data_IF_650853059539
#
_entry.id   IF_650853059539
#
_cell.length_a   1.000
_cell.length_b   1.000
_cell.length_c   1.000
_cell.angle_alpha   90.00
_cell.angle_beta   90.00
_cell.angle_gamma   90.00
#
_symmetry.space_group_name_H-M   'P 1'
#
loop_
_entity.id
_entity.type
_entity.pdbx_description
1 polymer ?
#
# COMPACT_ATOMS: atom_id res chain seq x y z
N UNK A 1 -8.20 2.66 0.42
CA UNK A 1 -8.34 2.12 2.01
C UNK A 1 -9.07 3.04 2.85
N UNK A 2 -10.08 2.93 3.35
CA UNK A 2 -10.38 4.16 4.53
C UNK A 2 -10.72 3.71 5.82
N UNK A 3 -10.82 4.40 6.88
CA UNK A 3 -11.25 3.93 8.15
C UNK A 3 -10.77 2.48 9.02
N UNK A 4 -9.55 2.72 8.71
CA UNK A 4 -8.67 1.38 9.33
C UNK A 4 -7.91 1.66 10.38
N UNK A 5 -8.04 0.88 11.52
CA UNK A 5 -7.52 1.27 12.98
C UNK A 5 -6.75 0.29 13.63
N UNK A 6 -5.70 0.06 13.75
CA UNK A 6 -4.69 -0.32 14.44
C UNK A 6 -4.64 -2.09 13.48
N UNK A 7 -4.23 -1.67 12.09
CA UNK A 7 -4.29 -2.61 10.84
C UNK A 7 -2.99 -2.97 10.63
N UNK A 8 -2.42 -4.12 10.31
CA UNK A 8 -1.25 -4.01 9.14
C UNK A 8 -2.15 -4.57 7.61
N UNK A 9 -1.05 -3.76 6.55
CA UNK A 9 -2.04 -3.73 5.19
C UNK A 9 -1.13 -4.14 4.34
N UNK A 10 -1.13 -5.49 3.64
CA UNK A 10 -0.40 -5.86 2.70
C UNK A 10 -0.51 -6.00 1.34
N UNK A 11 -0.12 -5.28 0.38
CA UNK A 11 -0.18 -5.37 -0.97
C UNK A 11 0.93 -5.56 -2.01
N UNK A 12 0.47 -6.38 -2.73
CA UNK A 12 1.42 -6.97 -3.93
C UNK A 12 1.60 -5.29 -5.16
N UNK A 13 2.39 -5.34 -5.85
CA UNK A 13 2.58 -4.43 -7.04
C UNK A 13 1.01 -3.92 -7.47
N UNK A 14 0.60 -2.40 -7.16
CA UNK A 14 -0.45 -2.41 -8.22
C UNK A 14 -0.03 -1.67 -8.90
N UNK A 15 -0.91 -1.07 -10.34
CA UNK A 15 -1.09 -0.50 -11.54
C UNK A 15 -1.97 0.76 -11.16
N UNK A 16 -1.14 2.29 -11.24
CA UNK A 16 -2.15 3.08 -10.56
C UNK A 16 -1.59 3.57 -9.43
N UNK A 17 -2.88 3.90 -8.99
CA UNK A 17 -2.74 4.93 -7.66
C UNK A 17 -3.66 4.41 -6.62
N UNK A 18 -2.77 4.87 -5.09
CA UNK A 18 -3.96 4.21 -4.02
C UNK A 18 -3.95 5.44 -3.70
N UNK A 19 -4.95 5.47 -2.59
CA UNK A 19 -6.10 6.87 -1.85
C UNK A 19 -6.19 5.79 -0.41
N UNK A 20 -5.64 6.39 0.49
CA UNK A 20 -5.54 6.04 2.16
C UNK A 20 -6.43 7.39 2.37
N UNK A 21 -7.76 6.58 3.88
CA UNK A 21 -8.43 8.06 4.39
C UNK A 21 -8.31 6.99 5.61
N UNK A 22 -8.30 8.10 6.93
CA UNK A 22 -9.08 8.19 8.23
C UNK A 22 -8.27 6.77 8.66
N UNK A 23 -7.16 6.96 8.38
CA UNK A 23 -6.21 5.59 9.00
C UNK A 23 -5.78 6.25 10.50
N UNK A 24 -5.51 5.12 11.49
CA UNK A 24 -4.95 5.49 12.92
C UNK A 24 -4.32 4.20 13.80
N UNK A 25 -3.10 4.51 13.83
CA UNK A 25 -2.33 2.86 14.21
C UNK A 25 -1.58 2.08 13.44
N UNK A 26 -1.84 2.15 12.05
CA UNK A 26 -1.91 1.25 11.29
C UNK A 26 -0.14 1.04 10.26
N UNK A 27 -0.25 -0.12 9.94
CA UNK A 27 1.25 -0.28 8.81
C UNK A 27 0.60 -0.89 7.45
N UNK A 28 1.62 -0.14 6.77
CA UNK A 28 1.14 -0.16 5.20
C UNK A 28 2.31 -0.82 4.64
N UNK A 29 2.37 -1.85 3.96
CA UNK A 29 3.39 -2.06 3.18
C UNK A 29 2.84 -2.45 1.85
N UNK A 30 3.02 -1.36 0.55
CA UNK A 30 2.30 -1.03 -0.29
C UNK A 30 3.69 -0.89 -1.79
N UNK A 31 3.02 -1.23 -2.90
CA UNK A 31 4.03 -0.81 -3.89
C UNK A 31 2.86 -0.45 -4.95
N UNK A 32 3.01 1.06 -5.57
CA UNK A 32 1.90 1.86 -6.26
C UNK A 32 3.12 2.65 -7.29
N UNK A 33 2.51 2.82 -8.33
CA UNK A 33 3.06 4.36 -9.14
C UNK A 33 1.89 5.60 -8.27
N UNK A 34 1.35 5.85 -7.66
CA UNK A 34 1.00 6.76 -7.01
C UNK A 34 0.37 6.52 -5.38
N UNK A 35 0.90 7.52 -4.59
CA UNK A 35 0.04 6.97 -3.01
C UNK A 35 -0.53 8.44 -2.85
N UNK A 36 -1.57 8.60 -2.29
CA UNK A 36 -2.06 9.89 -1.67
C UNK A 36 -3.16 9.37 0.28
N UNK A 37 -2.60 10.21 0.79
CA UNK A 37 -3.07 9.45 2.16
C UNK A 37 -3.54 10.82 3.04
N UNK A 38 -4.62 10.88 3.25
CA UNK A 38 -5.50 11.07 3.81
C UNK A 38 -6.05 11.03 5.22
N UNK A 39 -5.73 12.13 6.39
CA UNK A 39 -6.35 12.02 7.55
C UNK A 39 -5.48 10.37 8.51
N UNK A 40 -4.47 10.52 8.30
CA UNK A 40 -3.82 9.54 8.73
C UNK A 40 -2.76 10.00 10.09
N UNK A 41 -3.29 9.25 11.11
CA UNK A 41 -2.23 9.38 12.43
C UNK A 41 -1.67 8.13 13.07
N UNK A 42 -0.23 8.45 13.01
CA UNK A 42 0.13 7.39 14.05
C UNK A 42 0.59 5.94 12.94
N UNK A 43 1.06 6.19 11.57
CA UNK A 43 1.26 4.79 10.70
C UNK A 43 1.79 4.96 10.25
N UNK A 44 2.81 3.69 9.85
CA UNK A 44 4.02 3.78 9.17
C UNK A 44 3.51 3.12 7.89
N UNK A 45 4.38 3.78 6.90
CA UNK A 45 4.55 3.29 5.19
C UNK A 45 5.69 3.10 4.93
N UNK A 46 5.77 1.37 3.96
CA UNK A 46 6.64 1.07 3.53
C UNK A 46 6.53 0.99 2.38
N UNK A 47 6.40 1.80 1.26
CA UNK A 47 6.57 2.08 -0.08
C UNK A 47 7.90 1.82 -1.00
N UNK A 48 6.79 1.44 -2.24
CA UNK A 48 7.52 1.36 -3.66
C UNK A 48 6.66 2.13 -3.98
N UNK A 49 7.39 3.36 -4.99
CA UNK A 49 6.50 4.36 -5.61
C UNK A 49 7.25 5.15 -6.66
N UNK A 50 6.40 5.71 -7.71
CA UNK A 50 6.94 6.10 -9.15
C UNK A 50 6.88 7.47 -9.10
N UNK A 51 6.25 7.99 -7.97
CA UNK A 51 5.75 9.45 -7.75
C UNK A 51 5.79 9.80 -6.64
N UNK A 52 6.35 10.88 -5.67
CA UNK A 52 6.35 11.63 -3.95
C UNK A 52 5.24 10.81 -3.59
N UNK A 53 4.97 10.23 -2.48
CA UNK A 53 3.96 10.33 -1.68
C UNK A 53 2.79 11.67 -1.53
N UNK A 54 1.96 11.54 -1.13
CA UNK A 54 1.03 13.00 -1.29
C UNK A 54 0.46 12.89 0.64
N UNK A 55 0.80 13.61 1.45
CA UNK A 55 -0.20 13.80 2.28
C UNK A 55 -1.06 14.96 2.57
N UNK A 56 -1.74 14.60 3.63
CA UNK A 56 -2.86 15.67 3.76
C UNK A 56 -3.50 15.62 5.01
N UNK A 57 -3.78 16.30 5.89
CA UNK A 57 -4.55 16.60 6.97
C UNK A 57 -3.98 15.42 8.01
N UNK A 58 -2.41 14.89 8.03
CA UNK A 58 -2.07 13.72 8.47
C UNK A 58 -0.83 14.30 9.71
N UNK A 59 -0.48 13.44 10.63
CA UNK A 59 0.20 13.64 11.69
C UNK A 59 0.68 12.46 12.48
N UNK A 60 2.11 12.65 12.51
CA UNK A 60 2.94 11.39 13.23
C UNK A 60 3.52 10.41 12.11
N UNK A 61 2.94 10.59 10.54
CA UNK A 61 3.06 9.31 10.00
C UNK A 61 4.45 8.96 9.51
N UNK A 62 4.93 8.06 9.26
CA UNK A 62 6.27 7.36 9.06
C UNK A 62 6.72 6.99 7.91
N UNK A 63 7.72 7.23 7.10
CA UNK A 63 8.31 6.29 5.66
C UNK A 63 9.00 5.11 5.91
N UNK A 64 9.38 4.63 5.12
CA UNK A 64 10.41 3.22 4.91
C UNK A 64 10.54 2.67 3.94
N UNK A 65 11.25 2.05 2.82
CA UNK A 65 11.37 1.26 1.69
C UNK A 65 10.49 0.23 1.81
N UNK A 66 9.84 -0.28 0.85
CA UNK A 66 8.81 -1.37 0.84
C UNK A 66 9.66 -2.71 0.93
N UNK A 67 9.55 -3.41 1.73
CA UNK A 67 9.89 -4.92 2.46
C UNK A 67 9.21 -6.35 2.39
N UNK A 68 8.16 -6.05 1.61
CA UNK A 68 7.60 -7.34 1.23
C UNK A 68 8.32 -8.59 0.22
N UNK A 69 8.35 -9.38 0.64
CA UNK A 69 9.02 -10.33 -0.13
C UNK A 69 8.12 -11.85 0.06
N UNK A 70 7.92 -11.97 -1.77
CA UNK A 70 7.25 -14.12 -1.56
C UNK A 70 7.64 -14.74 -2.69
N UNK A 71 7.60 -15.24 -3.69
CA UNK A 71 7.79 -16.12 -4.24
C UNK A 71 7.30 -15.60 -5.73
N UNK A 72 8.00 -14.67 -6.46
CA UNK A 72 7.05 -13.96 -7.61
C UNK A 72 7.12 -12.70 -7.72
N UNK A 73 7.22 -12.09 -6.33
CA UNK A 73 7.42 -10.69 -6.32
C UNK A 73 7.98 -9.56 -6.91
N UNK A 74 9.15 -10.14 -8.04
CA UNK A 74 10.26 -9.85 -9.15
C UNK A 74 9.18 -9.37 -10.30
N UNK A 75 8.63 -10.56 -10.19
CA UNK A 75 8.04 -10.70 -11.89
C UNK A 75 6.60 -9.82 -11.77
N UNK A 76 5.83 -9.83 -10.88
CA UNK A 76 4.77 -8.37 -9.86
C UNK A 76 5.34 -7.39 -10.41
N UNK A 77 6.49 -7.05 -9.57
CA UNK A 77 7.19 -5.31 -9.68
C UNK A 77 7.23 -5.02 -11.34
N UNK A 78 7.80 -6.25 -12.02
CA UNK A 78 8.35 -5.91 -13.71
C UNK A 78 6.45 -5.57 -14.38
N UNK A 79 5.88 -6.82 -14.15
CA UNK A 79 4.23 -6.69 -14.75
C UNK A 79 3.60 -5.20 -14.59
N UNK A 80 3.83 -4.56 -13.30
CA UNK A 80 3.16 -3.06 -13.02
C UNK A 80 3.79 -2.53 -12.94
N UNK A 81 5.66 -2.56 -13.62
CA UNK A 81 6.05 -1.28 -14.05
C UNK A 81 7.05 -0.93 -12.95
N UNK A 82 7.12 -1.37 -11.89
CA UNK A 82 7.68 -1.21 -10.07
C UNK A 82 9.20 -2.18 -9.94
N UNK A 83 9.84 -2.47 -10.90
CA UNK A 83 11.04 -2.98 -10.99
C UNK A 83 12.12 -2.36 -10.33
N UNK A 84 12.46 -1.26 -10.62
CA UNK A 84 13.25 -0.33 -10.23
C UNK A 84 12.84 0.39 -8.93
N UNK A 85 13.48 0.39 -7.90
CA UNK A 85 13.65 1.74 -6.89
C UNK A 85 14.05 2.87 -6.85
N UNK A 86 13.11 3.93 -7.15
CA UNK A 86 13.25 5.24 -7.58
C UNK A 86 13.64 6.50 -6.33
N UNK A 87 13.57 5.46 -4.88
CA UNK A 87 13.94 6.45 -3.63
C UNK A 87 12.62 6.99 -3.71
N UNK A 88 11.53 7.52 -3.99
CA UNK A 88 10.50 8.91 -4.18
C UNK A 88 9.98 8.50 -2.83
N UNK A 89 9.79 6.95 -1.56
CA UNK A 89 9.34 7.05 -0.59
C UNK A 89 9.81 8.14 0.13
N UNK A 90 11.12 8.47 0.02
CA UNK A 90 11.63 9.32 1.28
C UNK A 90 11.64 10.82 1.02
N UNK A 91 10.72 11.03 0.08
CA UNK A 91 10.70 12.35 -0.83
C UNK A 91 8.99 12.58 -0.15
N UNK A 92 8.67 13.17 0.53
CA UNK A 92 6.92 13.33 0.72
C UNK A 92 6.24 14.75 1.13
N UNK A 93 5.50 14.57 -0.08
CA UNK A 93 4.76 16.40 -0.31
C UNK A 93 3.37 16.44 0.88
N UNK A 94 3.67 17.24 1.92
CA UNK A 94 2.45 17.70 2.75
C UNK A 94 1.89 18.67 2.32
N UNK A 95 0.93 18.52 1.66
CA UNK A 95 -0.13 19.34 0.49
C UNK A 95 -0.49 20.94 1.71
N UNK A 96 -0.62 20.20 3.08
CA UNK A 96 -1.21 21.90 4.12
C UNK A 96 0.11 22.24 4.69
N UNK A 97 1.14 21.53 4.54
CA UNK A 97 2.49 22.39 4.63
C UNK A 97 2.84 23.47 3.83
N UNK A 98 3.02 25.08 4.14
CA UNK A 98 3.43 25.57 2.96
C UNK A 98 4.65 26.20 3.36
N UNK A 99 5.20 25.81 4.73
CA UNK A 99 6.46 26.54 4.73
C UNK A 99 7.51 25.91 4.54
N UNK A 100 8.90 26.49 4.24
CA UNK A 100 9.82 26.15 3.87
C UNK A 100 10.89 25.57 4.26
N UNK A 101 10.34 24.92 5.62
CA UNK A 101 11.00 24.08 6.55
C UNK A 101 10.38 23.03 6.26
N UNK A 102 11.36 21.43 6.60
CA UNK A 102 10.36 20.05 6.88
C UNK A 102 9.32 20.45 7.48
N UNK A 103 8.20 19.74 7.06
CA UNK A 103 6.94 19.46 7.66
C UNK A 103 7.08 18.38 8.57
N UNK A 104 6.28 18.85 9.85
CA UNK A 104 6.46 17.95 11.25
C UNK A 104 5.61 16.80 11.28
N UNK A 105 4.41 16.25 10.36
CA UNK A 105 3.94 15.55 10.64
C UNK A 105 4.11 14.41 9.77
N UNK A 106 5.12 14.28 9.24
CA UNK A 106 6.18 12.99 9.03
C UNK A 106 7.56 13.08 8.54
N UNK A 107 8.17 11.73 8.95
CA UNK A 107 9.63 11.58 8.91
C UNK A 107 9.93 10.84 8.45
N UNK A 108 10.90 10.30 8.31
CA UNK A 108 11.49 8.68 7.67
C UNK A 108 11.40 7.86 9.48
N UNK A 109 10.96 6.77 8.59
CA UNK A 109 11.15 5.93 9.86
C UNK A 109 12.54 5.38 10.15
N UNK A 110 13.29 5.23 11.55
CA UNK A 110 14.81 4.88 11.66
C UNK A 110 14.44 3.68 11.66
N UNK A 111 15.90 3.15 11.09
CA UNK A 111 15.95 1.36 11.00
C UNK A 111 16.08 0.28 11.72
N UNK A 112 16.47 0.57 13.28
CA UNK A 112 16.24 -0.22 14.47
C UNK A 112 15.00 -0.31 14.65
N UNK A 113 13.56 0.38 14.28
CA UNK A 113 12.87 0.22 14.30
C UNK A 113 11.94 -0.51 13.13
N UNK A 114 11.97 -0.56 12.09
CA UNK A 114 11.24 -1.17 10.76
C UNK A 114 11.31 -2.47 11.04
N UNK A 115 9.85 -3.06 10.94
CA UNK A 115 9.69 -4.46 10.74
C UNK A 115 10.67 -4.59 9.52
N UNK A 116 11.36 -5.82 9.69
CA UNK A 116 11.98 -6.84 9.16
C UNK A 116 11.81 -6.69 7.64
N UNK A 117 12.34 -7.76 6.79
CA UNK A 117 11.77 -8.20 5.31
C UNK A 117 10.24 -8.79 6.20
N UNK A 118 9.22 -8.55 5.59
CA UNK A 118 7.86 -9.05 6.09
C UNK A 118 7.80 -10.26 5.37
N UNK A 119 8.53 -11.32 5.79
CA UNK A 119 8.43 -12.49 5.90
C UNK A 119 7.17 -13.56 6.13
N UNK A 120 6.36 -13.64 4.99
CA UNK A 120 5.99 -15.16 4.85
C UNK A 120 5.50 -15.90 5.69
N UNK A 121 4.53 -14.96 7.13
CA UNK A 121 3.53 -15.90 7.59
C UNK A 121 2.20 -15.44 7.40
N UNK A 122 2.10 -14.74 5.96
CA UNK A 122 1.33 -14.81 4.73
C UNK A 122 0.94 -16.36 4.59
N UNK A 123 0.52 -17.34 5.05
CA UNK A 123 0.10 -18.72 4.38
C UNK A 123 -0.05 -18.46 2.92
N UNK A 124 1.61 -18.69 2.25
CA UNK A 124 1.50 -19.17 0.91
C UNK A 124 0.55 -19.90 0.34
N UNK A 125 -0.32 -20.76 1.01
CA UNK A 125 -1.15 -21.69 0.58
C UNK A 125 -2.87 -20.50 0.72
N UNK A 126 -2.98 -19.39 1.04
CA UNK A 126 -3.77 -18.91 0.97
C UNK A 126 -3.94 -17.90 -0.36
N UNK A 127 -2.33 -17.32 -0.26
CA UNK A 127 -2.53 -16.54 -1.39
C UNK A 127 -2.43 -17.51 -3.03
N UNK A 128 -1.90 -18.14 -2.45
CA UNK A 128 -2.12 -19.33 -3.94
C UNK A 128 -3.13 -19.73 -4.40
N UNK A 129 -4.14 -20.15 -3.36
CA UNK A 129 -5.10 -20.68 -3.58
C UNK A 129 -6.40 -19.59 -4.32
N UNK A 130 -6.51 -18.14 -4.13
CA UNK A 130 -6.68 -17.12 -4.43
C UNK A 130 -6.57 -16.44 -5.88
N UNK A 131 -4.83 -16.71 -5.87
CA UNK A 131 -4.01 -16.37 -7.53
C UNK A 131 -5.17 -18.03 -8.53
N UNK A 132 -5.37 -18.75 -8.29
CA UNK A 132 -5.49 -20.16 -9.19
C UNK A 132 -7.51 -19.57 -9.61
N UNK A 133 -7.78 -18.67 -8.41
CA UNK A 133 -9.24 -18.47 -9.01
C UNK A 133 -9.66 -17.55 -9.46
N UNK A 134 -8.55 -16.54 -10.48
CA UNK A 134 -9.15 -15.29 -11.30
C UNK A 134 -9.22 -14.02 -10.64
N UNK A 135 -9.29 -14.28 -9.12
CA UNK A 135 -9.54 -13.14 -8.11
C UNK A 135 -8.31 -11.96 -8.36
N UNK A 136 -8.59 -11.04 -9.10
CA UNK A 136 -7.47 -9.95 -9.18
C UNK A 136 -6.93 -9.07 -7.76
N UNK A 137 -6.41 -8.98 -7.46
CA UNK A 137 -5.62 -8.27 -6.27
C UNK A 137 -6.15 -7.71 -5.27
N UNK A 138 -7.28 -8.74 -4.47
CA UNK A 138 -8.04 -8.35 -2.87
C UNK A 138 -6.96 -7.50 -2.41
N UNK A 139 -7.43 -6.72 -1.64
CA UNK A 139 -6.12 -6.07 -0.54
C UNK A 139 -6.13 -6.85 0.86
N UNK A 140 -5.36 -7.47 1.52
CA UNK A 140 -5.46 -8.24 1.94
C UNK A 140 -4.78 -7.09 3.66
N UNK A 141 -6.52 -6.81 4.29
CA UNK A 141 -6.33 -6.21 5.51
C UNK A 141 -5.94 -7.61 6.72
N UNK A 142 -4.87 -7.68 7.22
CA UNK A 142 -4.49 -8.12 8.21
C UNK A 142 -4.49 -7.52 9.66
N UNK A 143 -6.04 -7.63 10.53
CA UNK A 143 -6.64 -7.37 11.74
C UNK A 143 -5.75 -8.07 12.73
N UNK A 144 -5.24 -7.44 13.40
CA UNK A 144 -4.99 -8.30 14.81
C UNK A 144 -5.43 -7.10 16.40
N UNK A 145 -6.46 -6.91 16.40
CA UNK A 145 -6.77 -6.27 17.38
C UNK A 145 -7.78 -6.82 18.25
N UNK A 146 -8.43 -6.95 19.52
CA UNK A 146 -9.48 -7.94 20.57
C UNK A 146 -10.58 -7.44 20.31
N UNK A 147 -11.10 -6.93 18.97
CA UNK A 147 -12.82 -7.32 18.73
C UNK A 147 -12.93 -7.68 17.22
N UNK A 148 -13.10 -8.96 17.79
CA UNK A 148 -14.60 -10.02 16.45
C UNK A 148 -15.15 -9.14 16.01
N UNK A 149 -15.17 -9.01 14.70
CA UNK A 149 -16.47 -8.85 13.95
C UNK A 149 -15.67 -7.30 13.51
N UNK A 150 -15.29 -7.70 11.94
CA UNK A 150 -15.76 -6.68 10.64
C UNK A 150 -14.50 -7.65 9.63
N UNK A 151 -14.98 -8.06 8.84
CA UNK A 151 -14.43 -8.95 7.71
C UNK A 151 -15.42 -7.99 6.57
N UNK A 152 -14.95 -6.54 6.50
CA UNK A 152 -15.29 -5.39 5.07
C UNK A 152 -15.11 -5.85 3.48
N UNK A 153 -15.66 -6.94 3.19
CA UNK A 153 -15.70 -6.46 1.44
C UNK A 153 -15.75 -4.65 1.13
N UNK A 154 -14.35 -5.15 0.56
CA UNK A 154 -14.35 -3.91 -0.30
C UNK A 154 -13.72 -4.02 -1.24
N UNK A 155 -14.45 -4.24 -2.51
CA UNK A 155 -15.14 -4.30 -3.84
C UNK A 155 -16.65 -4.44 -4.20
N UNK A 156 -17.08 -2.92 -4.09
CA UNK A 156 -19.11 -2.93 -4.66
C UNK A 156 -18.98 -1.50 -5.22
N UNK A 157 -17.70 -0.58 -5.06
CA UNK A 157 -18.16 0.47 -5.75
C UNK A 157 -16.88 1.21 -6.42
N UNK A 158 -15.96 0.68 -7.08
CA UNK A 158 -14.77 1.40 -8.19
C UNK A 158 -15.31 0.59 -10.01
N UNK A 159 -16.64 1.09 -10.30
CA UNK A 159 -16.45 1.17 -11.61
C UNK A 159 -15.94 2.31 -12.10
N UNK A 160 -14.54 2.36 -12.29
CA UNK A 160 -13.62 3.27 -12.79
C UNK A 160 -12.87 2.33 -13.51
N UNK A 161 -12.29 1.51 -14.44
CA UNK A 161 -11.67 1.03 -15.03
C UNK A 161 -11.87 -0.20 -16.05
N UNK A 162 -12.44 0.82 -16.76
CA UNK A 162 -12.94 0.25 -18.32
C UNK A 162 -11.40 0.05 -18.60
N UNK A 163 -10.62 -0.46 -18.88
CA UNK A 163 -9.56 -1.03 -19.53
C UNK A 163 -10.37 -1.85 -21.01
N UNK A 164 -10.82 -1.20 -21.85
CA UNK A 164 -10.89 -1.79 -23.16
C UNK A 164 -9.43 -2.44 -23.72
N UNK A 165 -9.59 -3.71 -23.84
CA UNK A 165 -8.51 -4.39 -24.88
C UNK A 165 -9.62 -5.11 -25.84
N UNK A 166 -9.71 -5.04 -27.02
CA UNK A 166 -10.40 -6.26 -27.43
C UNK A 166 -9.68 -7.54 -27.51
N UNK A 167 -10.69 -8.19 -27.83
CA UNK A 167 -10.50 -10.04 -27.40
C UNK A 167 -10.29 -9.82 -29.19
N UNK A 168 -9.14 -10.02 -30.12
CA UNK A 168 -9.03 -10.85 -31.37
C UNK A 168 -9.14 -12.38 -30.83
N UNK A 169 -9.87 -12.60 -31.61
CA UNK A 169 -10.20 -14.60 -31.08
C UNK A 169 -8.60 -15.01 -31.91
N UNK A 170 -8.62 -15.99 -31.01
CA UNK A 170 -7.92 -17.50 -31.88
C UNK A 170 -8.79 -18.23 -32.78
N UNK A 171 -8.39 -18.10 -33.80
CA UNK A 171 -8.65 -19.51 -35.05
C UNK A 171 -7.71 -20.24 -35.33
#
# INVERSE_FOLDING_TARGET
MNRLKNCKVYLGPVTGSILIEDVEGCIFVLASHQIRIHLAKRCDFYLRVRSRPIIEDSIAVRFAPYCLDYEGIEMDLEKAGLSEETGNWENVDDFKWLRAVQSPNWCILPENERVGKAESRIKLLEYLKMMSQGHFIVPYIVHWGRNTNIISKLVSRLNFFRACYPYRSVA
#
